data_IF_495914026437
#
_entry.id   IF_495914026437
#
_cell.length_a   1.000
_cell.length_b   1.000
_cell.length_c   1.000
_cell.angle_alpha   90.00
_cell.angle_beta   90.00
_cell.angle_gamma   90.00
#
_symmetry.space_group_name_H-M   'P 1'
#
loop_
_entity.id
_entity.type
_entity.pdbx_description
1 polymer ?
#
# COMPACT_ATOMS: atom_id res chain seq x y z
N UNK A 1 -37.56 -29.54 15.21
CA UNK A 1 -37.82 -28.41 14.83
C UNK A 1 -38.25 -28.80 13.04
N UNK A 2 -39.97 -29.06 12.94
CA UNK A 2 -40.50 -29.44 11.71
C UNK A 2 -39.51 -28.49 10.62
N UNK A 3 -39.65 -28.92 9.17
CA UNK A 3 -38.98 -28.53 8.07
C UNK A 3 -40.42 -27.66 7.94
N UNK A 4 -40.09 -26.37 7.46
CA UNK A 4 -41.36 -25.46 7.07
C UNK A 4 -41.58 -25.92 5.89
N UNK A 5 -42.88 -26.03 4.69
CA UNK A 5 -42.82 -27.06 3.91
C UNK A 5 -42.32 -25.51 2.93
N UNK A 6 -42.43 -24.34 3.57
CA UNK A 6 -42.31 -23.03 2.32
C UNK A 6 -41.49 -22.07 2.72
N UNK A 7 -40.22 -23.00 3.19
CA UNK A 7 -39.41 -22.17 3.73
C UNK A 7 -38.30 -22.11 2.33
N UNK A 8 -38.36 -22.97 1.60
CA UNK A 8 -37.56 -22.37 0.35
C UNK A 8 -38.97 -21.38 -0.67
N UNK A 9 -39.48 -21.43 -0.99
CA UNK A 9 -40.37 -20.27 -1.52
C UNK A 9 -40.27 -19.24 -1.03
N UNK A 10 -40.54 -18.88 0.31
CA UNK A 10 -40.25 -17.29 1.25
C UNK A 10 -38.76 -17.35 0.81
N UNK A 11 -37.56 -18.08 1.12
CA UNK A 11 -36.21 -17.52 0.93
C UNK A 11 -35.88 -17.01 -0.72
N UNK A 12 -36.94 -17.62 -1.76
CA UNK A 12 -36.82 -17.10 -3.25
C UNK A 12 -37.37 -16.03 -3.44
N UNK A 13 -38.59 -15.39 -2.57
CA UNK A 13 -39.59 -14.58 -2.30
C UNK A 13 -38.39 -13.41 -1.80
N UNK A 14 -37.96 -13.64 -1.08
CA UNK A 14 -36.47 -12.37 -0.37
C UNK A 14 -35.53 -11.94 -1.45
N UNK A 15 -34.93 -13.11 -2.05
CA UNK A 15 -33.82 -12.20 -3.31
C UNK A 15 -34.84 -11.63 -4.33
N UNK A 16 -35.75 -12.29 -4.92
CA UNK A 16 -36.48 -11.87 -5.81
C UNK A 16 -37.16 -10.08 -5.54
N UNK A 17 -36.94 -10.26 -4.22
CA UNK A 17 -37.76 -8.48 -3.64
C UNK A 17 -35.98 -7.97 -3.48
N UNK A 18 -34.99 -8.20 -3.89
CA UNK A 18 -33.56 -7.60 -3.80
C UNK A 18 -33.53 -7.00 -5.04
N UNK A 19 -34.02 -7.64 -5.98
CA UNK A 19 -33.91 -6.70 -7.81
C UNK A 19 -34.81 -5.85 -7.56
N UNK A 20 -35.38 -5.20 -7.16
CA UNK A 20 -36.18 -4.29 -7.15
C UNK A 20 -35.72 -3.09 -5.93
N UNK A 21 -34.57 -3.46 -5.50
CA UNK A 21 -33.78 -2.37 -4.70
C UNK A 21 -32.97 -1.91 -5.37
N UNK A 22 -32.82 -0.54 -5.01
CA UNK A 22 -31.83 -0.20 -5.75
C UNK A 22 -29.92 -0.29 -5.12
N UNK A 23 -29.53 -0.38 -6.37
CA UNK A 23 -28.36 -0.64 -5.96
C UNK A 23 -27.40 0.68 -5.65
N UNK A 24 -26.60 0.27 -4.13
CA UNK A 24 -25.94 0.44 -3.94
C UNK A 24 -23.97 0.43 -4.19
N UNK A 25 -24.31 0.01 -5.22
CA UNK A 25 -22.80 -0.25 -6.11
C UNK A 25 -22.29 1.09 -6.43
N UNK A 26 -20.97 1.14 -5.81
CA UNK A 26 -19.88 2.29 -6.14
C UNK A 26 -19.36 1.86 -7.91
N UNK A 27 -19.60 3.10 -9.15
CA UNK A 27 -18.97 2.25 -10.02
C UNK A 27 -17.49 2.87 -10.41
N UNK A 28 -16.58 1.73 -10.06
CA UNK A 28 -15.33 2.06 -10.38
C UNK A 28 -14.71 1.98 -11.87
N UNK A 29 -14.28 2.49 -12.49
CA UNK A 29 -12.90 3.32 -11.68
C UNK A 29 -13.48 5.14 -12.03
N UNK A 30 -14.81 5.24 -12.33
CA UNK A 30 -15.26 6.70 -12.26
C UNK A 30 -15.70 6.95 -11.82
N UNK A 31 -16.11 6.65 -10.30
CA UNK A 31 -15.93 7.36 -8.91
C UNK A 31 -15.03 6.01 -7.72
N UNK A 32 -13.77 6.86 -7.18
CA UNK A 32 -12.97 6.11 -6.50
C UNK A 32 -13.16 6.60 -5.52
N UNK A 33 -13.32 5.67 -3.66
CA UNK A 33 -13.36 5.70 -2.43
C UNK A 33 -11.82 6.75 -2.10
N UNK A 34 -12.16 7.95 -1.32
CA UNK A 34 -11.21 8.37 -0.57
C UNK A 34 -10.22 7.25 0.19
N UNK A 35 -9.26 7.24 0.22
CA UNK A 35 -8.28 6.38 0.74
C UNK A 35 -8.08 6.63 2.13
N UNK A 36 -8.32 5.77 3.46
CA UNK A 36 -7.58 6.17 4.97
C UNK A 36 -6.72 6.72 5.19
N UNK A 37 -6.84 7.93 5.74
CA UNK A 37 -5.43 8.28 6.14
C UNK A 37 -3.95 7.33 6.98
N UNK A 38 -4.36 5.89 7.19
CA UNK A 38 -3.82 5.01 7.51
C UNK A 38 -3.59 3.71 6.96
N UNK A 39 -3.98 3.93 5.15
CA UNK A 39 -3.79 3.13 4.34
C UNK A 39 -2.38 2.40 4.40
N UNK A 40 -2.24 1.43 4.29
CA UNK A 40 -1.21 0.71 3.89
C UNK A 40 -0.83 0.18 2.07
N UNK A 41 -0.66 0.92 1.22
CA UNK A 41 -0.34 0.83 -0.03
C UNK A 41 0.50 0.25 -0.65
N UNK A 42 1.13 0.74 -1.78
CA UNK A 42 2.38 0.82 -2.35
C UNK A 42 3.33 1.29 -1.79
N UNK A 43 4.79 0.62 -1.37
CA UNK A 43 6.28 0.94 -0.66
C UNK A 43 6.46 1.89 -1.68
N UNK A 44 7.02 3.04 -0.94
CA UNK A 44 7.58 3.79 -1.69
C UNK A 44 9.66 3.88 -0.89
N UNK A 45 10.23 4.32 -1.24
CA UNK A 45 11.96 4.73 -0.75
C UNK A 45 12.15 5.66 -1.13
N UNK A 46 12.60 6.80 -0.39
CA UNK A 46 12.56 8.28 -0.13
C UNK A 46 14.18 8.90 0.05
N UNK A 47 14.70 9.99 -0.89
CA UNK A 47 15.39 10.70 -1.00
C UNK A 47 15.68 11.92 -0.14
N UNK A 48 16.62 12.09 0.67
CA UNK A 48 16.82 13.61 0.46
C UNK A 48 16.61 14.52 0.31
N UNK A 49 16.50 15.83 0.24
CA UNK A 49 16.34 17.06 -0.76
C UNK A 49 18.04 17.32 -1.34
N UNK A 50 18.90 16.89 -0.85
CA UNK A 50 20.04 16.89 -1.83
C UNK A 50 20.40 16.01 -2.62
N UNK A 51 19.05 15.25 -2.90
CA UNK A 51 18.93 13.81 -3.75
C UNK A 51 19.56 12.98 -3.76
N UNK A 52 19.89 12.35 -2.23
CA UNK A 52 21.05 11.37 -2.16
C UNK A 52 19.44 10.31 -1.53
N UNK A 53 19.95 8.87 -1.38
CA UNK A 53 19.17 8.16 -0.78
C UNK A 53 18.87 7.62 0.46
N UNK A 54 17.79 7.66 1.17
CA UNK A 54 18.26 7.60 2.82
C UNK A 54 18.02 6.11 3.31
N UNK A 55 17.83 5.32 2.09
CA UNK A 55 18.40 4.08 2.51
C UNK A 55 20.04 3.26 2.38
N UNK A 56 20.73 3.29 3.47
CA UNK A 56 21.38 2.82 3.56
C UNK A 56 22.08 1.25 3.12
N UNK A 57 21.08 0.62 3.37
CA UNK A 57 21.32 -1.25 2.64
C UNK A 57 21.38 -1.85 4.24
N UNK A 58 20.45 -1.05 5.30
CA UNK A 58 21.31 -2.18 6.72
C UNK A 58 20.23 -3.87 6.65
N UNK A 59 19.41 -3.68 5.82
CA UNK A 59 18.34 -5.01 5.79
C UNK A 59 17.58 -5.37 6.92
N UNK A 60 17.78 -4.35 7.74
CA UNK A 60 16.71 -4.06 8.97
C UNK A 60 14.82 -4.33 8.54
N UNK A 61 14.44 -4.18 6.98
CA UNK A 61 13.35 -4.20 6.43
C UNK A 61 13.24 -5.81 6.24
N UNK A 62 14.21 -6.35 5.69
CA UNK A 62 14.43 -7.82 5.41
C UNK A 62 13.78 -8.37 5.99
N UNK A 63 15.00 -8.41 7.60
CA UNK A 63 14.67 -9.14 8.60
C UNK A 63 13.34 -8.99 9.33
N UNK A 64 12.59 -7.94 8.98
CA UNK A 64 11.46 -7.20 9.70
C UNK A 64 10.34 -8.28 8.75
N UNK A 65 10.43 -8.33 7.35
CA UNK A 65 9.27 -9.25 6.43
C UNK A 65 8.69 -10.38 7.18
N UNK A 66 7.50 -10.94 7.71
CA UNK A 66 7.19 -12.11 7.65
C UNK A 66 6.79 -13.02 6.90
N UNK A 67 6.82 -11.87 5.41
CA UNK A 67 6.44 -13.18 3.94
C UNK A 67 7.93 -12.92 3.31
N UNK A 68 9.11 -12.55 4.15
CA UNK A 68 10.30 -12.83 3.21
C UNK A 68 10.19 -12.37 2.01
N UNK A 69 9.66 -11.24 1.23
CA UNK A 69 9.25 -10.48 0.22
C UNK A 69 9.99 -9.22 -0.25
N UNK A 70 11.63 -9.01 0.45
CA UNK A 70 12.26 -7.91 0.47
C UNK A 70 13.56 -8.61 0.25
N UNK A 71 14.41 -8.23 -0.95
CA UNK A 71 15.75 -8.72 -0.99
C UNK A 71 16.58 -7.13 -0.99
N UNK A 72 17.83 -6.94 0.04
CA UNK A 72 18.15 -6.09 -0.10
C UNK A 72 19.86 -6.19 -0.56
N UNK A 73 20.81 -6.23 -1.22
CA UNK A 73 21.92 -6.69 -1.11
C UNK A 73 22.52 -4.63 -1.07
N UNK A 74 23.44 -4.71 -0.11
CA UNK A 74 24.39 -3.46 0.05
C UNK A 74 25.24 -3.42 -0.45
N UNK A 75 25.77 -1.96 -0.89
CA UNK A 75 27.42 -1.90 -1.17
C UNK A 75 28.16 -0.51 -0.62
N UNK A 76 29.83 -0.42 -0.27
CA UNK A 76 29.62 0.69 -0.18
C UNK A 76 30.03 1.87 -0.89
N UNK A 77 29.81 3.24 -0.09
CA UNK A 77 30.02 4.51 -0.64
C UNK A 77 31.08 4.85 -1.26
N UNK A 78 31.34 4.90 -2.58
CA UNK A 78 32.85 5.76 -3.31
C UNK A 78 32.98 7.20 -2.49
N UNK A 79 34.19 7.68 -2.39
CA UNK A 79 34.31 9.26 -2.64
C UNK A 79 33.82 9.86 -4.03
N UNK A 80 33.98 8.85 -5.40
CA UNK A 80 34.01 9.77 -6.53
C UNK A 80 31.97 9.06 -6.71
N UNK A 81 31.81 8.38 -6.21
CA UNK A 81 30.16 8.16 -6.47
C UNK A 81 29.11 8.15 -5.11
N UNK A 82 28.62 9.12 -4.93
CA UNK A 82 28.26 9.37 -3.36
C UNK A 82 26.39 8.91 -3.61
N UNK A 83 25.67 7.65 -3.60
CA UNK A 83 24.47 7.77 -3.39
C UNK A 83 23.66 7.49 -2.08
N UNK A 84 23.92 7.57 -1.43
CA UNK A 84 23.35 7.67 -0.05
C UNK A 84 23.68 8.48 0.79
N UNK A 85 23.44 8.96 2.21
CA UNK A 85 23.72 9.70 2.71
C UNK A 85 24.57 8.83 4.39
N UNK A 86 24.85 7.66 4.12
CA UNK A 86 25.99 6.56 4.76
C UNK A 86 26.77 6.11 4.33
N UNK A 87 27.63 5.45 4.75
CA UNK A 87 29.16 4.75 3.95
C UNK A 87 28.47 3.53 3.19
N UNK A 88 27.56 3.49 3.36
CA UNK A 88 26.64 2.02 2.51
C UNK A 88 25.25 2.81 2.05
N UNK A 89 24.93 2.26 0.86
CA UNK A 89 23.60 2.49 -0.05
C UNK A 89 23.22 0.56 -1.05
N UNK A 90 22.03 0.55 -0.94
CA UNK A 90 21.40 -0.37 -1.18
C UNK A 90 21.55 -0.08 -2.89
N UNK A 91 22.60 -1.09 -3.47
CA UNK A 91 23.17 -1.65 -4.92
C UNK A 91 21.80 -2.44 -5.21
N UNK A 92 21.27 -3.46 -5.04
CA UNK A 92 20.07 -3.61 -4.78
C UNK A 92 19.23 -4.09 -4.50
N UNK A 93 18.17 -3.54 -4.29
CA UNK A 93 16.71 -3.34 -3.46
C UNK A 93 15.48 -3.84 -4.18
N UNK A 94 14.94 -4.69 -3.79
CA UNK A 94 13.87 -5.51 -4.95
C UNK A 94 12.52 -5.90 -3.59
N UNK A 95 11.25 -5.67 -4.11
CA UNK A 95 10.10 -5.97 -3.10
C UNK A 95 9.43 -6.89 -4.10
N UNK A 96 8.89 -8.10 -3.99
CA UNK A 96 7.86 -9.48 -4.53
C UNK A 96 6.57 -8.63 -4.08
N UNK A 97 5.41 -8.26 -5.06
CA UNK A 97 4.75 -7.59 -4.42
C UNK A 97 3.14 -8.68 -4.58
N UNK A 98 3.36 -9.66 -5.23
CA UNK A 98 2.53 -10.75 -5.23
C UNK A 98 3.07 -11.38 -4.28
N UNK A 99 4.01 -11.54 -3.01
CA UNK A 99 4.36 -12.12 -1.49
C UNK A 99 3.79 -11.06 -0.36
N UNK A 100 3.88 -10.19 -0.67
CA UNK A 100 3.92 -8.34 0.42
C UNK A 100 2.53 -9.22 1.26
N UNK A 101 2.37 -9.07 1.91
CA UNK A 101 1.04 -8.76 2.70
C UNK A 101 0.69 -7.38 3.17
N UNK A 102 1.28 -6.36 3.22
CA UNK A 102 0.96 -5.06 2.93
C UNK A 102 0.91 -4.53 4.70
N UNK A 103 1.77 -5.33 6.03
CA UNK A 103 1.50 -5.24 7.02
C UNK A 103 2.01 -3.90 7.55
N UNK A 104 3.57 -3.69 7.11
CA UNK A 104 4.28 -2.21 7.63
C UNK A 104 5.29 -2.16 8.14
N UNK A 105 5.66 -3.69 8.69
CA UNK A 105 6.59 -3.93 9.50
C UNK A 105 8.10 -3.46 8.87
N UNK A 106 8.02 -3.30 7.60
CA UNK A 106 9.28 -2.83 6.55
C UNK A 106 9.34 -1.68 6.89
N UNK A 107 8.79 -0.78 7.10
CA UNK A 107 7.94 1.00 7.39
C UNK A 107 8.61 1.05 9.19
N UNK A 108 8.04 0.73 10.04
CA UNK A 108 8.19 0.45 11.64
C UNK A 108 9.89 0.15 11.97
N UNK A 109 10.38 -1.10 10.69
CA UNK A 109 11.76 -1.43 11.35
C UNK A 109 12.62 -0.30 10.61
N UNK A 110 12.61 0.34 9.51
CA UNK A 110 13.64 1.30 9.40
C UNK A 110 14.09 2.46 9.91
N UNK A 111 15.40 2.24 10.70
CA UNK A 111 15.41 3.39 11.55
C UNK A 111 15.82 5.09 10.81
N UNK A 112 16.13 5.01 9.57
CA UNK A 112 16.35 5.72 8.66
C UNK A 112 14.67 6.93 7.91
N UNK A 113 14.13 6.16 7.99
CA UNK A 113 12.41 7.13 7.37
C UNK A 113 12.81 6.68 5.82
N UNK A 114 13.41 5.41 5.50
CA UNK A 114 14.06 5.66 4.00
C UNK A 114 12.57 4.78 2.90
N UNK A 115 11.59 3.99 3.50
CA UNK A 115 10.80 3.40 3.25
C UNK A 115 9.40 3.45 3.67
N UNK A 116 7.95 3.71 2.85
CA UNK A 116 7.07 4.20 3.87
C UNK A 116 5.80 3.40 2.65
N UNK A 117 4.78 3.45 3.62
CA UNK A 117 3.66 2.72 2.63
C UNK A 117 2.75 3.81 2.37
N UNK A 118 2.34 4.27 0.86
CA UNK A 118 2.09 4.83 0.56
C UNK A 118 0.23 4.68 0.60
N UNK A 119 -0.24 5.83 -0.51
CA UNK A 119 -2.00 5.50 -0.61
C UNK A 119 -2.35 5.38 -1.99
N UNK A 120 -1.54 4.48 -2.55
CA UNK A 120 -1.64 3.91 -3.79
C UNK A 120 -1.68 2.69 -3.59
N UNK A 121 -3.02 2.27 -4.15
CA UNK A 121 -3.78 0.82 -4.32
C UNK A 121 -3.93 0.21 -5.53
N UNK A 122 -3.53 0.69 -6.59
CA UNK A 122 -3.69 0.32 -8.20
C UNK A 122 -2.72 -0.17 -8.52
N UNK A 123 -2.57 -1.60 -8.09
CA UNK A 123 -0.72 -2.38 -8.29
C UNK A 123 -1.06 -3.75 -9.09
N UNK A 124 -2.28 -3.45 -9.84
CA UNK A 124 -2.60 -4.67 -10.72
C UNK A 124 -1.70 -4.47 -12.31
N UNK A 125 -0.87 -5.63 -12.42
CA UNK A 125 -0.34 -5.83 -13.69
C UNK A 125 -0.50 -7.13 -14.40
N UNK A 126 -0.10 -7.19 -15.55
CA UNK A 126 -0.59 -8.07 -16.35
C UNK A 126 0.54 -9.34 -16.64
N UNK A 127 2.08 -9.01 -16.03
CA UNK A 127 2.69 -10.26 -15.94
C UNK A 127 3.05 -10.42 -14.38
N UNK A 128 3.31 -11.54 -13.83
CA UNK A 128 4.07 -12.10 -11.99
C UNK A 128 5.11 -11.13 -11.98
N UNK A 129 6.18 -11.36 -13.27
CA UNK A 129 7.45 -10.34 -13.01
C UNK A 129 7.24 -9.24 -12.98
N UNK A 130 6.55 -8.31 -13.40
CA UNK A 130 5.84 -6.66 -13.44
C UNK A 130 6.18 -6.38 -11.77
N UNK A 131 5.60 -7.41 -10.82
CA UNK A 131 5.07 -7.28 -9.62
C UNK A 131 6.41 -7.27 -8.61
N UNK A 132 7.92 -7.35 -9.13
CA UNK A 132 8.72 -7.35 -8.79
C UNK A 132 9.39 -5.70 -8.66
N UNK A 133 8.80 -5.55 -7.97
CA UNK A 133 9.24 -3.90 -7.67
C UNK A 133 11.30 -3.62 -7.35
N UNK A 134 11.45 -3.08 -8.38
CA UNK A 134 12.91 -2.68 -8.02
C UNK A 134 13.30 -1.46 -7.44
N UNK A 135 14.40 -1.46 -7.25
CA UNK A 135 14.64 0.28 -6.59
C UNK A 135 14.30 1.08 -7.30
N UNK A 136 14.76 1.54 -8.35
CA UNK A 136 14.35 2.67 -9.52
C UNK A 136 12.58 2.34 -9.14
N UNK A 137 11.84 1.50 -9.23
CA UNK A 137 10.41 1.76 -9.67
C UNK A 137 9.74 2.16 -8.04
N UNK A 138 10.87 2.05 -6.77
CA UNK A 138 10.13 2.47 -5.41
C UNK A 138 10.75 3.75 -4.87
N UNK A 139 11.85 4.28 -5.74
CA UNK A 139 12.34 5.67 -5.32
C UNK A 139 11.21 6.66 -5.66
N UNK A 140 10.96 7.16 -5.02
CA UNK A 140 9.59 8.53 -5.03
C UNK A 140 10.83 9.47 -5.26
N UNK A 141 10.57 10.65 -5.93
CA UNK A 141 10.74 11.83 -6.00
C UNK A 141 10.73 12.86 -4.48
N UNK A 142 11.79 13.64 -4.71
CA UNK A 142 11.79 14.28 -3.03
C UNK A 142 10.23 15.11 -2.70
N UNK A 143 9.51 14.40 -2.48
CA UNK A 143 7.83 15.05 -2.11
C UNK A 143 8.18 15.77 -0.90
N UNK A 144 8.23 16.53 -0.14
CA UNK A 144 7.68 16.96 1.57
C UNK A 144 7.10 16.23 1.67
N UNK A 145 6.85 15.45 2.59
CA UNK A 145 6.48 14.64 3.81
C UNK A 145 5.27 15.43 4.50
N UNK A 146 3.93 15.33 4.17
CA UNK A 146 3.37 16.23 5.23
C UNK A 146 2.88 15.49 6.29
N UNK A 147 3.69 16.36 7.39
CA UNK A 147 3.13 15.77 8.34
C UNK A 147 2.13 14.88 9.34
N UNK A 148 2.53 14.04 10.08
CA UNK A 148 1.10 13.13 10.42
C UNK A 148 -0.04 13.98 11.47
N UNK A 149 0.64 14.99 11.79
CA UNK A 149 -0.66 15.66 12.27
C UNK A 149 -1.54 16.64 11.07
N UNK A 150 -1.18 16.93 9.88
CA UNK A 150 -1.65 17.53 8.80
C UNK A 150 -2.44 16.26 7.99
N UNK A 151 -2.24 15.13 8.68
CA UNK A 151 -2.95 14.02 7.70
C UNK A 151 -4.64 14.01 8.41
N UNK A 152 -5.23 14.52 9.82
CA UNK A 152 -5.75 13.98 10.22
C UNK A 152 -7.24 15.11 10.11
N UNK A 153 -6.80 16.08 9.06
CA UNK A 153 -7.59 17.08 8.10
C UNK A 153 -8.22 16.73 7.06
N UNK A 154 -7.94 15.50 6.86
CA UNK A 154 -8.64 15.01 5.61
C UNK A 154 -10.09 14.29 5.90
N UNK A 155 -11.02 16.02 6.04
CA UNK A 155 -12.53 15.38 6.33
C UNK A 155 -12.67 14.29 4.53
N UNK A 156 -13.02 13.10 5.53
CA UNK A 156 -14.16 11.62 4.57
C UNK A 156 -15.29 12.46 4.09
N UNK A 157 -15.40 12.87 3.43
CA UNK A 157 -16.66 13.26 2.50
C UNK A 157 -17.09 11.64 3.20
N UNK A 158 -18.73 12.27 4.22
CA UNK A 158 -19.33 11.22 4.36
C UNK A 158 -20.08 10.61 2.95
N UNK A 159 -20.06 9.00 3.47
CA UNK A 159 -20.36 8.26 2.67
C UNK A 159 -21.58 8.46 2.07
N UNK A 160 -22.11 9.07 1.01
CA UNK A 160 -23.09 9.16 0.29
C UNK A 160 -24.74 8.52 0.18
N UNK A 161 -24.24 7.18 1.28
CA UNK A 161 -25.53 6.68 1.81
C UNK A 161 -25.99 7.16 3.31
N UNK A 162 -26.79 8.27 3.12
CA UNK A 162 -27.74 8.12 4.28
C UNK A 162 -29.10 7.40 3.87
N UNK A 163 -29.26 6.70 4.80
CA UNK A 163 -30.47 5.96 4.90
C UNK A 163 -31.40 6.61 5.02
N UNK A 164 -32.14 7.21 3.85
CA UNK A 164 -33.68 7.64 4.56
C UNK A 164 -34.35 6.84 4.95
N UNK A 165 -34.03 6.74 6.34
CA UNK A 165 -35.44 6.13 7.55
C UNK A 165 -37.14 6.37 6.95
#
# INVERSE_FOLDING_TARGET
>A
MSPQPFGTLKGFGVTFRQIFRRPITQQYPEYKRPVYPRFRGRHRLWKHENGLEKCVGCSLCAAACPADCIRVVAEENTSENRVSAGERYARIYEINMSRCIFCGYCELACPFDAITLGNEFEIAEYSRDDLIYTKDMLLAEPIKRVPVADREQFDTPEPAYKTSS
#
